data_IF_505630157670
#
_entry.id   IF_505630157670
#
_cell.length_a   1.000
_cell.length_b   1.000
_cell.length_c   1.000
_cell.angle_alpha   90.00
_cell.angle_beta   90.00
_cell.angle_gamma   90.00
#
_symmetry.space_group_name_H-M   'P 1'
#
loop_
_entity.id
_entity.type
_entity.pdbx_description
1 polymer ?
#
# COMPACT_ATOMS: atom_id res chain seq x y z
N UNK A 1 -13.79 -6.51 20.60
CA UNK A 1 -13.11 -7.47 19.35
C UNK A 1 -11.76 -6.82 19.75
N UNK A 2 -10.75 -7.84 19.64
CA UNK A 2 -9.21 -7.94 20.27
C UNK A 2 -8.67 -7.71 18.46
N UNK A 3 -7.59 -7.03 18.54
CA UNK A 3 -6.86 -6.64 17.02
C UNK A 3 -5.55 -7.69 17.63
N UNK A 4 -5.38 -8.47 16.98
CA UNK A 4 -3.87 -9.31 17.02
C UNK A 4 -2.82 -9.20 15.97
N UNK A 5 -2.86 -8.06 15.98
CA UNK A 5 -1.74 -7.63 14.97
C UNK A 5 -2.16 -7.00 13.56
N UNK A 6 -1.52 -6.15 12.71
CA UNK A 6 -1.41 -5.65 11.27
C UNK A 6 -2.59 -6.06 10.76
N UNK A 7 -1.90 -7.11 10.15
CA UNK A 7 -2.56 -8.73 9.39
C UNK A 7 -4.69 -8.44 9.82
N UNK A 8 -4.74 -8.43 11.42
CA UNK A 8 -5.80 -8.83 11.94
C UNK A 8 -6.64 -7.43 11.49
N UNK A 9 -6.11 -6.68 11.51
CA UNK A 9 -6.41 -5.32 11.63
C UNK A 9 -6.96 -5.28 10.21
N UNK A 10 -6.39 -5.42 8.85
CA UNK A 10 -6.61 -5.23 7.22
C UNK A 10 -7.46 -5.93 6.82
N UNK A 11 -7.53 -7.40 7.23
CA UNK A 11 -8.43 -8.21 7.14
C UNK A 11 -10.07 -7.89 8.04
N UNK A 12 -9.72 -7.38 9.04
CA UNK A 12 -11.13 -7.10 9.56
C UNK A 12 -11.41 -5.73 8.89
N UNK A 13 -10.77 -4.85 8.43
CA UNK A 13 -11.35 -3.55 7.13
C UNK A 13 -11.66 -4.43 6.23
N UNK A 14 -11.41 -5.21 5.51
CA UNK A 14 -11.98 -5.73 4.48
C UNK A 14 -13.23 -6.46 4.44
N UNK A 15 -13.46 -7.20 5.46
CA UNK A 15 -14.98 -7.95 6.62
C UNK A 15 -15.78 -6.90 6.14
N UNK A 16 -15.12 -5.86 6.70
CA UNK A 16 -16.25 -4.67 7.19
C UNK A 16 -16.76 -4.01 6.04
N UNK A 17 -15.87 -3.62 5.25
CA UNK A 17 -15.73 -2.77 4.02
C UNK A 17 -16.71 -3.91 3.37
N UNK A 18 -16.95 -5.02 2.50
CA UNK A 18 -17.17 -6.13 2.12
C UNK A 18 -19.35 -6.01 2.75
N UNK A 19 -19.30 -5.64 3.90
CA UNK A 19 -20.77 -5.81 4.76
C UNK A 19 -21.50 -4.81 4.77
N UNK A 20 -20.73 -3.59 4.33
CA UNK A 20 -20.79 -2.11 4.09
C UNK A 20 -21.20 -1.98 2.39
N UNK A 21 -21.16 -2.42 1.43
CA UNK A 21 -20.97 -2.59 0.14
C UNK A 21 -19.72 -1.42 -0.37
N UNK A 22 -18.97 -1.31 0.13
CA UNK A 22 -17.94 -0.06 0.20
C UNK A 22 -17.16 -0.58 -1.30
N UNK A 23 -17.11 0.39 -1.91
CA UNK A 23 -16.90 0.12 -3.54
C UNK A 23 -14.91 -0.03 -3.55
N UNK A 24 -14.17 1.23 -2.68
CA UNK A 24 -13.00 1.25 -2.73
C UNK A 24 -12.70 1.28 -1.09
N UNK A 25 -11.11 0.43 -1.10
CA UNK A 25 -10.50 0.15 0.39
C UNK A 25 -9.51 1.14 0.43
N UNK A 26 -9.22 1.68 1.16
CA UNK A 26 -7.61 2.56 1.49
C UNK A 26 -7.19 1.97 2.62
N UNK A 27 -6.03 1.45 2.51
CA UNK A 27 -4.76 0.70 3.68
C UNK A 27 -3.82 1.88 4.37
N UNK A 28 -4.27 2.48 4.95
CA UNK A 28 -2.56 3.19 5.53
C UNK A 28 -2.37 3.19 6.78
N UNK A 29 -1.45 3.63 7.38
CA UNK A 29 -0.50 2.77 8.53
C UNK A 29 -0.43 4.29 9.38
N UNK A 30 -1.02 4.15 10.71
CA UNK A 30 -1.20 5.19 11.36
C UNK A 30 0.60 5.67 12.23
N UNK A 31 1.59 5.52 11.33
CA UNK A 31 2.90 5.67 11.91
C UNK A 31 3.55 7.22 11.27
N UNK A 32 2.56 8.07 10.64
CA UNK A 32 2.75 9.30 9.88
C UNK A 32 3.79 9.34 9.06
N UNK A 33 3.88 8.07 8.52
CA UNK A 33 4.59 8.23 7.01
C UNK A 33 4.05 8.31 6.24
N UNK A 34 2.84 8.38 6.00
CA UNK A 34 1.70 8.81 4.58
C UNK A 34 0.76 9.81 5.02
N UNK A 35 1.25 10.95 4.16
CA UNK A 35 0.73 12.02 3.99
C UNK A 35 -1.03 11.69 3.66
N UNK A 36 -2.05 11.99 4.45
CA UNK A 36 -3.02 11.83 3.66
C UNK A 36 -3.91 12.15 2.29
N UNK A 37 -3.22 13.59 2.84
CA UNK A 37 -3.42 14.73 1.54
C UNK A 37 -3.33 14.14 -0.08
N UNK A 38 -2.14 13.04 0.13
CA UNK A 38 -1.92 12.33 -1.00
C UNK A 38 -3.00 10.97 -1.74
N UNK A 39 -3.58 10.84 -0.94
CA UNK A 39 -4.53 9.77 -0.68
C UNK A 39 -5.32 9.34 -2.47
N UNK A 40 -6.14 10.69 -2.89
CA UNK A 40 -6.36 10.96 -3.63
C UNK A 40 -5.62 10.74 -5.44
N UNK A 41 -4.35 10.59 -5.23
CA UNK A 41 -3.18 9.93 -6.21
C UNK A 41 -3.71 8.44 -6.33
N UNK A 42 -3.90 7.98 -5.39
CA UNK A 42 -4.25 6.11 -5.05
C UNK A 42 -5.84 5.75 -5.54
N UNK A 43 -6.99 7.11 -5.33
CA UNK A 43 -7.81 6.82 -5.45
C UNK A 43 -8.00 7.08 -6.62
N UNK A 44 -7.89 7.78 -7.51
CA UNK A 44 -8.35 8.30 -8.44
C UNK A 44 -8.42 7.40 -9.91
N UNK A 45 -6.84 6.44 -10.11
CA UNK A 45 -7.07 5.89 -10.91
C UNK A 45 -8.17 4.18 -11.00
N UNK A 46 -8.76 4.03 -9.53
CA UNK A 46 -9.29 2.84 -9.65
C UNK A 46 -10.95 3.80 -9.95
N UNK A 47 -11.18 5.28 -9.30
CA UNK A 47 -12.43 5.69 -9.96
C UNK A 47 -12.68 5.78 -11.06
N UNK A 48 -11.68 6.49 -11.75
CA UNK A 48 -11.18 6.03 -13.29
C UNK A 48 -11.51 5.11 -14.56
N UNK A 49 -11.56 3.94 -13.69
CA UNK A 49 -11.16 2.84 -14.45
C UNK A 49 -10.24 2.22 -14.94
N UNK A 50 -8.48 3.24 -14.30
CA UNK A 50 -7.73 3.04 -15.21
C UNK A 50 -6.91 1.80 -14.33
N UNK A 51 -7.20 1.31 -13.34
CA UNK A 51 -6.47 0.44 -12.61
C UNK A 51 -7.45 -0.46 -11.56
N UNK A 52 -7.24 -1.53 -11.01
CA UNK A 52 -7.97 -2.41 -10.27
C UNK A 52 -7.23 -2.41 -8.73
N UNK A 53 -6.30 -1.88 -8.82
CA UNK A 53 -5.42 -2.03 -7.65
C UNK A 53 -4.31 -0.56 -7.68
N UNK A 54 -4.45 -0.02 -6.54
CA UNK A 54 -2.75 1.28 -6.59
C UNK A 54 -2.41 0.81 -5.08
N UNK A 55 -0.66 1.25 -5.20
CA UNK A 55 -0.10 1.50 -3.79
C UNK A 55 0.80 2.53 -4.11
N UNK A 56 1.05 2.76 -2.66
CA UNK A 56 2.46 3.52 -2.71
C UNK A 56 3.62 2.94 -2.88
N UNK A 57 4.41 3.55 -3.25
CA UNK A 57 5.89 3.34 -3.39
C UNK A 57 6.91 4.30 -2.66
N UNK A 58 6.86 4.06 -1.76
CA UNK A 58 8.06 5.18 -1.69
C UNK A 58 9.36 5.46 -1.92
N UNK A 59 9.53 4.34 -3.09
CA UNK A 59 10.72 3.81 -3.67
C UNK A 59 10.61 4.54 -5.15
N UNK A 60 9.65 4.68 -5.54
CA UNK A 60 9.09 5.28 -7.23
C UNK A 60 9.89 6.10 -7.38
N UNK A 61 9.44 7.00 -6.16
CA UNK A 61 9.95 8.57 -6.68
C UNK A 61 11.45 8.86 -5.88
N UNK A 62 12.61 8.70 -6.48
CA UNK A 62 13.95 8.92 -6.66
C UNK A 62 14.83 8.03 -5.16
N UNK A 63 14.45 6.58 -5.45
CA UNK A 63 15.05 5.51 -4.96
C UNK A 63 16.91 5.20 -5.19
N UNK A 64 17.08 5.85 -6.32
CA UNK A 64 18.37 6.70 -6.83
C UNK A 64 19.54 7.21 -5.66
N UNK A 65 18.69 8.30 -5.02
CA UNK A 65 19.67 8.97 -4.11
C UNK A 65 19.71 8.45 -2.35
N UNK A 66 18.69 7.56 -2.12
CA UNK A 66 18.90 7.41 -0.55
C UNK A 66 18.82 5.59 0.07
N UNK A 67 19.09 4.82 -0.92
CA UNK A 67 19.33 3.52 -0.66
C UNK A 67 20.51 3.23 -0.78
N UNK A 68 20.91 2.72 0.59
CA UNK A 68 22.29 1.66 0.95
C UNK A 68 22.82 0.99 -0.31
N UNK A 69 23.81 0.25 -1.21
CA UNK A 69 23.58 -0.47 -1.93
C UNK A 69 23.34 -1.83 -1.67
N UNK A 70 23.69 -2.16 -0.95
CA UNK A 70 23.12 -3.67 -0.12
C UNK A 70 21.49 -3.92 -0.11
N UNK A 71 20.89 -3.21 0.14
CA UNK A 71 19.76 -3.00 0.26
C UNK A 71 18.93 -3.30 -0.94
N UNK A 72 19.54 -2.77 -1.73
CA UNK A 72 18.99 -2.46 -3.70
C UNK A 72 19.57 -3.74 -4.22
N UNK A 73 20.66 -4.54 -3.67
CA UNK A 73 20.70 -5.80 -4.39
C UNK A 73 19.52 -6.90 -3.87
N UNK A 74 19.66 -7.04 -2.66
CA UNK A 74 18.27 -7.56 -2.31
C UNK A 74 17.21 -7.38 -2.59
N UNK A 75 17.37 -6.67 -3.02
CA UNK A 75 15.31 -6.03 -3.55
C UNK A 75 15.18 -6.92 -5.03
N UNK A 76 16.35 -6.52 -5.32
CA UNK A 76 16.88 -7.19 -7.30
C UNK A 76 16.89 -8.48 -6.86
N UNK A 77 17.26 -9.30 -6.00
CA UNK A 77 17.59 -10.86 -5.78
C UNK A 77 15.99 -11.36 -5.71
N UNK A 78 15.21 -10.32 -4.63
CA UNK A 78 13.69 -10.85 -4.37
C UNK A 78 12.94 -10.99 -5.63
N UNK A 79 12.86 -9.99 -6.29
CA UNK A 79 12.04 -9.97 -7.45
C UNK A 79 12.24 -10.41 -8.13
N UNK A 80 13.43 -11.07 -8.34
CA UNK A 80 13.69 -12.16 -9.79
C UNK A 80 13.05 -13.49 -9.28
N UNK A 81 13.23 -13.71 -8.04
CA UNK A 81 12.58 -14.90 -7.18
C UNK A 81 10.91 -14.76 -7.20
N UNK A 82 10.27 -14.02 -7.13
CA UNK A 82 8.75 -13.43 -7.03
C UNK A 82 7.85 -12.95 -8.01
N UNK A 83 8.67 -13.46 -9.37
CA UNK A 83 8.11 -12.90 -10.59
C UNK A 83 7.98 -14.43 -11.10
#
# INVERSE_FOLDING_TARGET
MKIEGVGHAIKLGYLTSLKHNIDIVAVVGADHQFDLEQLHLFIDPIINDEADYTKGNRFLVDAKEVMPYKRYIGNIFLSILTR
#
